data_IF_009649391083
#
_entry.id   IF_009649391083
#
_cell.length_a   1.000
_cell.length_b   1.000
_cell.length_c   1.000
_cell.angle_alpha   90.00
_cell.angle_beta   90.00
_cell.angle_gamma   90.00
#
_symmetry.space_group_name_H-M   'P 1'
#
loop_
_entity.id
_entity.type
_entity.pdbx_description
1 polymer ?
#
# COMPACT_ATOMS: atom_id res chain seq x y z
N UNK A 1 0.04 11.37 -17.21
CA UNK A 1 0.29 11.49 -15.28
C UNK A 1 1.23 12.37 -15.37
N UNK A 2 1.35 13.18 -14.61
CA UNK A 2 2.87 14.12 -14.14
C UNK A 2 3.47 13.85 -13.61
N UNK A 3 5.55 13.82 -13.37
CA UNK A 3 6.02 12.89 -12.83
C UNK A 3 6.67 13.40 -11.64
N UNK A 4 5.77 14.27 -10.76
CA UNK A 4 5.59 14.63 -9.62
C UNK A 4 4.08 14.01 -9.15
N UNK A 5 3.36 13.63 -9.52
CA UNK A 5 2.02 13.06 -9.52
C UNK A 5 2.93 11.27 -9.50
N UNK A 6 2.92 10.83 -10.34
CA UNK A 6 3.92 9.59 -10.30
C UNK A 6 4.54 9.10 -8.86
N UNK A 7 5.53 10.11 -8.69
CA UNK A 7 6.41 10.27 -7.31
C UNK A 7 6.09 10.33 -6.23
N UNK A 8 4.84 11.02 -5.79
CA UNK A 8 3.68 10.59 -4.87
C UNK A 8 2.93 9.73 -4.85
N UNK A 9 2.19 9.32 -5.78
CA UNK A 9 1.85 7.67 -5.59
C UNK A 9 3.31 6.44 -5.78
N UNK A 10 4.14 6.56 -6.11
CA UNK A 10 5.35 5.64 -4.95
C UNK A 10 5.41 5.94 -3.83
N UNK A 11 5.52 7.25 -3.51
CA UNK A 11 5.84 7.27 -1.82
C UNK A 11 4.79 6.84 -0.59
N UNK A 12 3.17 6.89 -1.62
CA UNK A 12 1.97 6.36 -0.92
C UNK A 12 2.09 4.89 -0.73
N UNK A 13 2.60 4.33 -2.00
CA UNK A 13 2.72 2.97 -2.13
C UNK A 13 3.52 2.44 -1.08
N UNK A 14 4.88 2.57 -1.47
CA UNK A 14 6.18 2.68 0.25
C UNK A 14 5.62 2.77 1.76
N UNK A 15 4.73 3.88 2.22
CA UNK A 15 4.04 3.89 2.82
C UNK A 15 2.94 2.89 3.38
N UNK A 16 2.33 2.66 2.60
CA UNK A 16 0.99 1.26 2.66
C UNK A 16 1.85 0.44 3.30
N UNK A 17 3.46 -0.10 2.08
CA UNK A 17 4.01 -1.25 2.55
C UNK A 17 4.15 -1.59 3.76
N UNK A 18 4.87 -0.36 4.06
CA UNK A 18 5.41 0.26 5.59
C UNK A 18 4.46 -0.19 6.75
N UNK A 19 3.21 0.26 6.43
CA UNK A 19 2.03 0.09 7.25
C UNK A 19 1.82 -2.01 7.22
N UNK A 20 1.67 -2.25 6.17
CA UNK A 20 1.55 -3.57 6.13
C UNK A 20 2.45 -4.44 6.88
N UNK A 21 3.95 -4.08 6.37
CA UNK A 21 4.75 -5.09 6.91
C UNK A 21 4.70 -4.81 9.00
N UNK A 22 4.35 -3.44 9.24
CA UNK A 22 4.00 -3.84 10.69
C UNK A 22 3.45 -4.38 11.59
N UNK A 23 1.86 -4.54 10.63
CA UNK A 23 0.52 -5.33 10.61
C UNK A 23 1.01 -7.29 10.83
N UNK A 24 2.43 -7.27 9.96
CA UNK A 24 2.56 -8.81 10.26
C UNK A 24 3.69 -8.62 11.39
N UNK A 25 4.53 -7.86 11.20
CA UNK A 25 5.25 -7.64 12.75
C UNK A 25 4.98 -8.52 14.11
N UNK A 26 3.48 -7.35 13.76
CA UNK A 26 2.21 -7.35 15.05
C UNK A 26 1.74 -8.66 15.18
N UNK A 27 1.19 -8.88 13.69
CA UNK A 27 0.41 -10.23 14.26
C UNK A 27 1.35 -11.90 14.50
N UNK A 28 2.85 -11.67 13.99
CA UNK A 28 3.78 -12.29 14.29
C UNK A 28 3.78 -12.24 16.00
N UNK A 29 3.77 -11.04 16.72
CA UNK A 29 3.89 -11.01 18.02
C UNK A 29 2.82 -11.48 18.50
N UNK A 30 1.79 -11.87 18.39
CA UNK A 30 0.60 -12.16 18.81
C UNK A 30 -0.47 -11.67 19.15
N UNK A 31 -0.45 -10.44 18.73
CA UNK A 31 -0.96 -8.81 18.73
C UNK A 31 -2.54 -9.23 17.89
N UNK A 32 -3.39 -8.81 18.03
CA UNK A 32 -4.91 -9.34 17.36
C UNK A 32 -4.95 -7.80 15.99
N UNK A 33 -4.27 -7.80 14.92
CA UNK A 33 -4.91 -6.73 13.63
C UNK A 33 -6.05 -6.73 13.32
N UNK A 34 -6.76 -6.04 13.17
CA UNK A 34 -7.79 -5.45 12.50
C UNK A 34 -8.00 -6.15 10.77
N UNK A 35 -8.49 -7.07 10.23
CA UNK A 35 -8.63 -8.59 8.94
C UNK A 35 -9.14 -7.53 8.28
N UNK A 36 -9.93 -6.67 8.33
CA UNK A 36 -10.22 -5.44 7.20
C UNK A 36 -9.73 -4.49 7.06
N UNK A 37 -8.78 -3.95 7.69
CA UNK A 37 -8.23 -2.75 7.66
C UNK A 37 -6.61 -3.25 6.37
N UNK A 38 -6.05 -4.58 7.04
CA UNK A 38 -5.16 -5.28 6.24
C UNK A 38 -5.90 -5.19 4.91
N UNK A 39 -6.64 -6.02 4.42
CA UNK A 39 -6.90 -6.18 3.09
C UNK A 39 -7.35 -4.81 2.74
N UNK A 40 -8.29 -3.87 2.70
CA UNK A 40 -8.42 -2.49 2.46
C UNK A 40 -7.00 -1.92 2.09
N UNK A 41 -6.32 -1.80 2.84
CA UNK A 41 -4.45 -1.41 2.49
C UNK A 41 -4.01 -2.11 1.59
N UNK A 42 -4.25 -3.24 1.32
CA UNK A 42 -3.36 -4.32 0.80
C UNK A 42 -4.61 -3.71 -1.09
N UNK A 43 -5.77 -3.87 -0.85
CA UNK A 43 -6.78 -3.27 -2.25
C UNK A 43 -5.95 -1.77 -2.38
N UNK A 44 -5.85 -1.31 -1.60
CA UNK A 44 -5.24 0.04 -2.05
C UNK A 44 -3.98 0.28 -2.76
N UNK A 45 -3.08 -0.82 -2.11
CA UNK A 45 -1.74 -0.77 -2.71
C UNK A 45 -1.51 -1.47 -4.28
N UNK A 46 -2.77 -2.19 -4.72
CA UNK A 46 -3.28 -2.62 -5.85
C UNK A 46 -3.57 -1.56 -6.75
N UNK A 47 -4.47 -0.34 -6.35
CA UNK A 47 -5.28 0.66 -6.68
C UNK A 47 -4.23 1.37 -7.37
N UNK A 48 -3.43 1.51 -6.30
CA UNK A 48 -2.14 2.58 -6.95
C UNK A 48 -1.18 2.52 -8.27
N UNK A 49 -1.00 0.85 -7.88
CA UNK A 49 0.16 -0.09 -8.76
C UNK A 49 -0.95 -0.07 -10.03
N UNK A 50 -2.15 -0.05 -10.41
CA UNK A 50 -3.07 -0.15 -11.52
C UNK A 50 -3.09 1.16 -11.99
N UNK A 51 -3.05 2.29 -11.38
CA UNK A 51 -3.39 3.86 -11.56
C UNK A 51 -2.17 4.39 -12.42
N UNK A 52 -0.76 3.68 -11.54
CA UNK A 52 0.42 3.87 -11.87
C UNK A 52 1.18 3.59 -13.23
N UNK A 53 -0.19 2.54 -13.56
CA UNK A 53 0.48 1.61 -15.11
C UNK A 53 0.00 1.79 -16.10
N UNK A 54 -1.22 2.19 -15.86
CA UNK A 54 -2.41 2.93 -16.60
C UNK A 54 -1.66 3.86 -17.62
N UNK A 55 -1.42 4.93 -16.56
CA UNK A 55 -0.04 6.00 -17.04
C UNK A 55 0.68 5.50 -18.02
N UNK A 56 1.31 4.30 -17.78
CA UNK A 56 2.77 4.32 -18.73
C UNK A 56 2.44 3.53 -19.95
N UNK A 57 1.11 2.16 -19.92
CA UNK A 57 0.57 1.98 -21.18
C UNK A 57 0.17 3.22 -22.04
#
# INVERSE_FOLDING_TARGET
MNKDEQKSILANIASLKKELMMMRVKASSGETIPVKDYKIKKKEVARLFTKLNAAKA
#
